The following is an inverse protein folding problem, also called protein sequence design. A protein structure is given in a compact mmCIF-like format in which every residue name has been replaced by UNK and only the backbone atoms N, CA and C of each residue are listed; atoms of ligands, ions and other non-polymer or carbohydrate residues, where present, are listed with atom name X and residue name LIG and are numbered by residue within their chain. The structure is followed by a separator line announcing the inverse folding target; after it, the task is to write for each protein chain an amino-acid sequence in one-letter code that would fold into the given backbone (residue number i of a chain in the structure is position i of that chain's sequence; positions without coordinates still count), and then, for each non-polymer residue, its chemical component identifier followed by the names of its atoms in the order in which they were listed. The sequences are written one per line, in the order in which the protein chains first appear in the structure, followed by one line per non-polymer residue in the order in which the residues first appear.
data_IF_426930694262
#
_entry.id   IF_426930694262
#
_cell.length_a   1.000
_cell.length_b   1.000
_cell.length_c   1.000
_cell.angle_alpha   90.00
_cell.angle_beta   90.00
_cell.angle_gamma   90.00
#
_symmetry.space_group_name_H-M   'P 1'
#
loop_
_entity.id
_entity.type
_entity.pdbx_description
1 polymer ?
#
# COMPACT_ATOMS: atom_id res chain seq x y z
N UNK A 1 -6.54 17.79 -0.88
CA UNK A 1 -7.91 18.78 0.08
C UNK A 1 -8.36 17.13 0.24
N UNK A 2 -8.72 16.62 -0.10
CA UNK A 2 -9.17 15.15 0.52
C UNK A 2 -8.88 14.34 1.19
N UNK A 3 -7.52 14.25 1.56
CA UNK A 3 -7.02 14.04 3.02
C UNK A 3 -7.21 14.69 4.12
N UNK A 4 -7.91 16.27 3.83
CA UNK A 4 -8.12 16.81 5.34
C UNK A 4 -9.23 16.01 5.89
N UNK A 5 -10.11 16.06 4.79
CA UNK A 5 -11.65 15.75 5.46
C UNK A 5 -11.93 14.00 5.93
N UNK A 6 -11.02 12.89 5.45
CA UNK A 6 -10.91 11.99 5.93
C UNK A 6 -10.39 11.96 7.49
N UNK A 7 -10.21 12.68 7.91
CA UNK A 7 -9.72 13.03 9.80
C UNK A 7 -10.12 13.86 10.31
N UNK A 8 -11.29 14.44 9.68
CA UNK A 8 -12.67 15.02 10.64
C UNK A 8 -13.90 14.24 11.32
N UNK A 9 -13.73 13.68 12.52
CA UNK A 9 -14.76 13.11 12.79
C UNK A 9 -13.72 11.74 13.49
N UNK A 10 -12.66 11.56 12.96
CA UNK A 10 -11.70 10.28 14.38
C UNK A 10 -10.73 11.03 15.31
N UNK A 11 -11.45 10.64 16.27
CA UNK A 11 -10.84 11.59 17.41
C UNK A 11 -9.34 10.74 17.96
N UNK A 12 -8.54 11.72 17.22
CA UNK A 12 -7.11 11.07 17.62
C UNK A 12 -6.43 10.62 18.75
N UNK A 13 -7.67 11.33 20.23
CA UNK A 13 -7.26 10.67 21.41
C UNK A 13 -7.93 9.04 21.44
N UNK A 14 -8.66 8.87 21.13
CA UNK A 14 -9.35 7.70 20.98
C UNK A 14 -9.21 6.47 19.86
N UNK A 15 -8.30 6.71 18.94
CA UNK A 15 -8.09 5.98 18.02
C UNK A 15 -7.27 5.34 17.87
N UNK A 16 -6.27 3.99 18.71
CA UNK A 16 -5.22 3.60 18.82
C UNK A 16 -4.73 3.40 17.51
N UNK A 17 -5.25 3.37 16.54
CA UNK A 17 -4.62 2.86 14.54
C UNK A 17 -3.93 3.94 14.41
N UNK A 18 -4.26 5.70 14.89
CA UNK A 18 -3.89 6.81 14.93
C UNK A 18 -2.42 7.06 14.94
N UNK A 19 -1.92 6.31 16.37
CA UNK A 19 -1.24 6.43 17.33
C UNK A 19 -0.23 5.46 16.61
N UNK A 20 -0.36 3.88 16.44
CA UNK A 20 0.16 2.79 16.30
C UNK A 20 1.74 2.81 15.68
N UNK A 21 1.65 3.80 15.08
CA UNK A 21 2.99 3.63 13.79
C UNK A 21 4.08 4.85 14.13
N UNK A 22 3.72 5.71 15.12
CA UNK A 22 4.00 7.26 15.03
C UNK A 22 5.80 7.02 15.57
N UNK A 23 5.65 5.88 16.49
CA UNK A 23 7.16 5.44 17.70
C UNK A 23 7.59 4.71 16.63
N UNK A 24 7.37 3.91 15.93
CA UNK A 24 7.76 2.50 15.13
C UNK A 24 9.04 2.91 14.35
N UNK A 25 9.84 2.57 14.17
CA UNK A 25 11.57 2.69 13.35
C UNK A 25 10.55 2.08 11.70
N UNK A 26 11.19 2.99 10.72
CA UNK A 26 11.20 3.06 9.59
C UNK A 26 12.57 2.81 8.86
N UNK A 27 13.27 1.41 8.77
CA UNK A 27 14.47 1.07 8.42
C UNK A 27 14.24 1.17 6.30
N UNK A 28 15.97 1.99 6.44
CA UNK A 28 16.42 2.17 5.21
C UNK A 28 16.15 0.90 4.61
N UNK A 29 15.71 -0.29 3.81
CA UNK A 29 16.53 -1.59 3.28
C UNK A 29 17.04 -1.23 1.68
N UNK A 30 17.12 -0.17 1.28
CA UNK A 30 18.05 -0.35 0.45
C UNK A 30 18.11 1.61 0.09
N UNK A 31 19.59 1.87 -0.40
CA UNK A 31 19.53 3.51 -0.60
C UNK A 31 20.93 3.66 -1.83
N UNK A 32 20.85 4.61 -2.73
CA UNK A 32 21.66 4.97 -3.93
C UNK A 32 21.55 6.49 -3.71
N UNK A 33 22.53 7.29 -4.72
CA UNK A 33 22.60 8.71 -5.19
C UNK A 33 21.12 9.08 -6.02
N UNK A 34 20.16 8.21 -6.22
CA UNK A 34 18.82 8.24 -7.39
C UNK A 34 17.77 8.13 -5.68
N UNK A 35 17.60 7.01 -5.26
CA UNK A 35 16.36 6.14 -4.59
C UNK A 35 16.77 6.12 -3.30
N UNK A 36 15.68 6.46 -2.79
CA UNK A 36 15.77 5.15 -1.06
C UNK A 36 14.15 4.23 -1.48
N UNK A 37 14.56 3.74 -1.17
CA UNK A 37 13.32 2.25 -0.35
C UNK A 37 13.10 2.15 1.41
N UNK A 38 12.33 2.15 1.79
CA UNK A 38 11.91 2.08 3.31
C UNK A 38 10.54 1.11 3.76
N UNK A 39 11.10 -0.04 4.47
CA UNK A 39 10.10 -0.90 5.02
C UNK A 39 9.17 0.23 5.88
N UNK A 40 7.91 0.78 6.02
CA UNK A 40 7.15 1.54 6.48
C UNK A 40 6.34 0.66 7.31
N UNK A 41 6.43 1.07 8.37
CA UNK A 41 5.49 -0.19 9.42
C UNK A 41 4.20 0.30 9.27
N UNK A 42 3.27 -0.72 9.65
CA UNK A 42 1.75 -0.09 9.84
C UNK A 42 1.60 0.63 10.73
N UNK A 43 0.59 1.64 10.52
CA UNK A 43 -0.08 2.67 11.14
C UNK A 43 0.84 4.18 10.81
N UNK A 44 2.05 4.09 10.12
CA UNK A 44 2.67 5.24 9.70
C UNK A 44 2.10 5.91 8.65
N UNK A 45 1.50 7.47 8.43
CA UNK A 45 1.04 8.08 7.09
C UNK A 45 2.10 7.58 6.14
N UNK A 46 1.92 7.60 4.61
CA UNK A 46 2.59 7.77 3.68
C UNK A 46 2.92 9.22 3.10
N UNK A 47 2.06 10.42 3.68
CA UNK A 47 2.18 11.58 3.55
C UNK A 47 1.74 12.38 4.93
N UNK A 48 2.15 13.29 5.09
CA UNK A 48 1.53 14.26 6.24
C UNK A 48 -0.09 14.46 5.94
N UNK A 49 -0.64 14.08 7.44
CA UNK A 49 -2.12 13.72 7.18
C UNK A 49 -2.39 15.86 7.50
N UNK A 50 -3.66 15.80 8.31
CA UNK A 50 -4.06 17.61 8.43
C UNK A 50 -3.40 18.03 9.70
N UNK A 51 -3.74 16.68 10.72
CA UNK A 51 -3.29 16.46 12.21
C UNK A 51 -2.31 16.14 12.65
N UNK A 52 -1.68 15.27 11.57
CA UNK A 52 -0.38 14.29 12.22
C UNK A 52 0.79 14.80 10.99
N UNK A 53 1.71 15.31 11.20
CA UNK A 53 3.22 15.79 10.45
C UNK A 53 3.34 14.50 9.90
N UNK A 54 3.67 13.70 11.28
CA UNK A 54 4.59 12.18 11.24
C UNK A 54 4.04 11.49 9.98
N UNK A 55 4.67 10.99 8.91
CA UNK A 55 4.63 10.20 8.01
C UNK A 55 6.39 10.02 7.05
N UNK A 56 6.05 8.61 6.54
CA UNK A 56 7.22 8.47 5.44
C UNK A 56 8.12 9.28 5.38
N UNK A 57 7.10 10.22 4.25
CA UNK A 57 7.31 11.49 3.30
C UNK A 57 8.53 12.69 4.39
N UNK A 58 7.89 13.10 5.36
CA UNK A 58 8.81 13.73 6.38
C UNK A 58 9.82 12.95 7.03
N UNK A 59 9.86 11.92 7.50
CA UNK A 59 11.14 11.59 7.79
C UNK A 59 12.32 10.94 7.05
N UNK A 60 11.26 10.39 5.62
CA UNK A 60 12.21 10.58 4.41
C UNK A 60 13.19 12.51 4.44
N UNK A 61 12.61 13.30 4.18
CA UNK A 61 13.14 14.53 4.37
C UNK A 61 13.79 15.19 5.10
N UNK A 62 13.70 14.79 5.89
CA UNK A 62 14.61 14.82 7.12
C UNK A 62 16.08 14.44 7.20
N UNK A 63 15.81 12.58 6.94
CA UNK A 63 17.03 12.07 6.70
C UNK A 63 17.70 12.67 5.21
N UNK A 64 17.33 12.94 4.18
CA UNK A 64 17.75 13.46 3.12
C UNK A 64 17.30 14.74 2.87
N UNK A 65 18.27 15.74 3.75
CA UNK A 65 17.59 17.28 3.43
C UNK A 65 18.47 17.58 2.22
N UNK A 66 19.05 17.32 1.53
CA UNK A 66 19.30 17.96 -0.17
C UNK A 66 18.96 16.93 -1.17
N UNK A 67 17.80 15.85 -0.90
CA UNK A 67 16.99 15.67 -2.11
C UNK A 67 15.89 16.72 -2.75
N UNK A 68 15.85 16.90 -3.59
CA UNK A 68 14.92 17.76 -4.49
C UNK A 68 13.81 17.05 -5.32
N UNK A 69 13.31 18.27 -6.28
CA UNK A 69 12.19 17.70 -7.17
C UNK A 69 10.95 16.94 -6.13
N UNK A 70 10.27 15.89 -7.17
CA UNK A 70 8.90 15.70 -6.44
C UNK A 70 9.35 13.85 -5.81
N UNK A 71 9.76 13.99 -4.97
CA UNK A 71 9.93 12.69 -4.05
C UNK A 71 9.57 11.82 -3.88
N UNK A 72 7.87 11.82 -3.54
CA UNK A 72 7.16 10.80 -3.49
C UNK A 72 7.19 9.68 -4.86
N UNK A 73 6.81 8.43 -5.22
CA UNK A 73 6.25 8.10 -6.12
C UNK A 73 5.59 6.97 -5.86
N UNK A 74 4.90 6.38 -5.16
CA UNK A 74 3.59 5.92 -5.06
C UNK A 74 3.53 5.91 -3.12
N UNK A 75 2.20 5.68 -2.74
CA UNK A 75 1.84 5.24 -1.46
C UNK A 75 1.00 4.09 -1.21
N UNK A 76 1.46 3.88 -0.28
CA UNK A 76 0.75 2.96 0.71
C UNK A 76 -0.37 3.80 1.66
N UNK A 77 -1.52 2.73 2.15
CA UNK A 77 -2.48 3.58 3.62
C UNK A 77 -1.64 3.07 4.32
N UNK A 78 -2.68 4.37 5.48
CA UNK A 78 -1.68 4.40 6.82
C UNK A 78 -1.57 2.46 7.79
N UNK A 79 -2.55 1.25 7.24
CA UNK A 79 -2.55 0.07 7.93
C UNK A 79 -1.65 -0.85 7.46
N UNK A 80 -1.73 -0.31 5.86
CA UNK A 80 -0.58 -1.32 4.86
C UNK A 80 1.16 -0.82 5.46
N UNK A 81 1.68 -1.90 5.77
CA UNK A 81 3.47 -2.30 5.61
C UNK A 81 3.98 -2.32 4.60
N UNK A 82 5.30 -2.17 4.77
CA UNK A 82 6.21 -2.66 3.54
C UNK A 82 6.83 -1.50 2.48
N UNK A 83 7.62 -1.87 1.45
CA UNK A 83 8.22 -1.32 0.79
C UNK A 83 7.51 0.17 0.04
N UNK A 84 8.40 0.73 0.40
CA UNK A 84 7.69 2.51 0.21
C UNK A 84 9.27 2.74 -0.53
N UNK A 85 8.66 3.22 -1.97
CA UNK A 85 10.16 3.43 -2.62
C UNK A 85 9.80 5.19 -2.85
N UNK A 86 11.25 6.36 -2.38
CA UNK A 86 11.24 7.51 -2.69
C UNK A 86 12.35 7.99 -3.88
N UNK A 87 12.65 9.19 -4.75
CA UNK A 87 13.59 9.56 -5.40
C UNK A 87 14.24 10.66 -4.88
N UNK A 88 15.68 10.75 -4.90
CA UNK A 88 16.53 11.96 -4.09
C UNK A 88 16.84 13.02 -5.33
N UNK A 89 16.38 12.81 -5.98
CA UNK A 89 16.93 13.90 -7.90
C UNK A 89 15.55 13.78 -8.50
N UNK A 90 15.40 14.91 -9.54
CA UNK A 90 14.20 15.24 -10.25
C UNK A 90 14.24 14.37 -11.37
N UNK A 91 15.55 13.61 -12.03
CA UNK A 91 15.86 12.93 -12.85
C UNK A 91 15.54 11.49 -12.88
N UNK A 92 16.07 11.31 -11.61
CA UNK A 92 15.32 9.49 -11.30
C UNK A 92 14.12 9.79 -11.15
N UNK A 93 13.16 10.72 -10.70
CA UNK A 93 12.05 10.44 -10.19
C UNK A 93 11.38 10.76 -11.81
N UNK A 94 11.56 11.73 -12.83
CA UNK A 94 11.07 11.82 -13.91
C UNK A 94 10.88 9.70 -14.51
N UNK A 95 11.89 9.49 -14.66
CA UNK A 95 12.30 8.42 -15.07
C UNK A 95 11.41 6.56 -14.63
N UNK A 96 11.75 7.01 -12.95
CA UNK A 96 11.31 6.41 -12.16
C UNK A 96 9.29 6.48 -12.20
N UNK A 97 8.76 7.66 -12.37
CA UNK A 97 7.29 7.66 -12.99
C UNK A 97 6.83 7.06 -13.82
N UNK A 98 7.89 7.38 -15.15
CA UNK A 98 7.69 6.75 -16.95
C UNK A 98 7.43 5.02 -16.38
N UNK A 99 8.51 4.61 -15.37
CA UNK A 99 8.29 3.00 -15.40
C UNK A 99 6.87 2.59 -14.33
N UNK A 100 6.21 3.28 -13.35
CA UNK A 100 4.83 3.64 -12.65
C UNK A 100 4.18 3.22 -13.63
N UNK A 101 3.78 4.51 -14.66
CA UNK A 101 2.70 4.80 -15.47
C UNK A 101 2.56 3.72 -16.78
N UNK A 102 4.23 3.00 -17.18
CA UNK A 102 4.03 2.04 -18.14
C UNK A 102 3.49 0.28 -17.12
N UNK A 103 3.48 0.60 -15.92
CA UNK A 103 3.45 -0.34 -15.97
C UNK A 103 4.45 -1.13 -15.56
N UNK A 104 6.25 -0.85 -15.41
CA UNK A 104 7.16 -1.62 -15.84
C UNK A 104 7.62 -1.94 -14.18
N UNK A 105 7.03 -1.09 -13.10
CA UNK A 105 7.54 -1.33 -11.77
C UNK A 105 6.49 -2.36 -10.99
N UNK A 106 6.76 -3.94 -11.16
CA UNK A 106 6.44 -5.08 -10.04
C UNK A 106 6.35 -5.05 -8.62
N UNK A 107 5.48 -5.48 -8.22
CA UNK A 107 4.29 -5.22 -7.16
C UNK A 107 4.23 -6.24 -6.67
N UNK A 108 4.83 -7.00 -5.92
CA UNK A 108 4.38 -8.52 -5.05
C UNK A 108 3.72 -7.73 -3.07
N UNK A 109 2.51 -8.14 -2.98
CA UNK A 109 2.09 -7.79 -1.59
C UNK A 109 1.53 -9.57 -1.08
N UNK A 110 1.41 -9.36 0.10
CA UNK A 110 1.59 -10.29 0.97
C UNK A 110 0.41 -10.03 1.79
N UNK A 111 -0.90 -11.03 1.97
CA UNK A 111 -2.03 -10.89 2.66
C UNK A 111 -2.48 -12.20 3.15
N UNK A 112 -2.83 -11.99 4.84
CA UNK A 112 -3.95 -12.95 5.37
C UNK A 112 -5.21 -12.20 5.27
N UNK A 113 -6.19 -13.29 4.53
CA UNK A 113 -7.96 -13.19 4.26
C UNK A 113 -8.29 -14.39 5.05
N UNK A 114 -9.00 -13.65 5.75
CA UNK A 114 -10.55 -14.18 6.72
C UNK A 114 -10.86 -15.58 5.88
N UNK A 115 -10.78 -16.71 5.82
CA UNK A 115 -11.21 -17.96 5.38
C UNK A 115 -10.47 -18.53 4.83
N UNK A 116 -10.99 -20.15 4.05
CA UNK A 116 -10.36 -20.70 2.82
C UNK A 116 -10.53 -20.37 1.47
N UNK A 117 -9.57 -19.89 0.69
CA UNK A 117 -9.74 -19.93 -0.22
C UNK A 117 -9.49 -21.32 -1.22
N UNK A 118 -10.72 -21.42 -2.20
CA UNK A 118 -10.67 -22.99 -2.84
C UNK A 118 -9.90 -22.90 -4.14
N UNK A 119 -9.78 -22.11 -4.78
CA UNK A 119 -8.78 -21.77 -5.90
C UNK A 119 -7.27 -21.52 -5.76
N UNK A 120 -6.30 -22.29 -6.26
CA UNK A 120 -4.88 -21.47 -6.07
C UNK A 120 -4.62 -20.09 -6.90
N UNK A 121 -5.06 -19.40 -7.75
CA UNK A 121 -5.09 -18.54 -8.34
C UNK A 121 -6.14 -18.17 -8.93
N UNK A 122 -5.84 -16.70 -9.48
CA UNK A 122 -7.25 -16.14 -10.31
C UNK A 122 -6.62 -14.32 -10.42
N UNK A 123 -7.31 -14.10 -11.30
CA UNK A 123 -7.71 -12.41 -11.32
C UNK A 123 -8.76 -11.32 -10.76
N UNK A 124 -8.81 -10.56 -10.11
CA UNK A 124 -10.10 -9.56 -10.16
C UNK A 124 -9.92 -8.42 -10.96
N UNK A 125 -11.43 -8.13 -11.86
CA UNK A 125 -10.90 -6.88 -12.61
C UNK A 125 -12.64 -6.33 -12.04
N UNK A 126 -12.47 -5.52 -10.94
CA UNK A 126 -13.28 -4.83 -10.24
C UNK A 126 -13.07 -3.09 -10.63
N UNK A 127 -13.83 -2.39 -11.47
CA UNK A 127 -13.86 -1.39 -11.25
C UNK A 127 -14.20 -0.50 -9.69
N UNK A 128 -13.20 0.53 -9.25
CA UNK A 128 -13.54 0.75 -7.96
C UNK A 128 -13.84 2.82 -8.23
N UNK A 129 -14.63 3.17 -6.94
CA UNK A 129 -15.04 4.28 -7.08
C UNK A 129 -15.09 4.77 -5.40
N UNK A 130 -15.01 6.09 -5.05
CA UNK A 130 -14.57 6.93 -3.46
C UNK A 130 -16.28 6.69 -3.27
N UNK A 131 -16.43 5.70 -2.14
CA UNK A 131 -17.71 5.94 -1.43
C UNK A 131 -17.91 7.10 -0.50
N UNK A 132 -18.69 7.69 -1.49
CA UNK A 132 -18.99 9.13 -0.94
C UNK A 132 -19.79 9.61 0.14
N UNK A 133 -20.91 8.47 0.48
CA UNK A 133 -21.36 8.31 1.66
C UNK A 133 -20.87 7.47 2.72
N UNK A 134 -19.58 6.99 2.95
CA UNK A 134 -18.52 6.44 4.17
C UNK A 134 -17.20 6.51 3.50
N UNK A 135 -16.90 7.75 3.96
CA UNK A 135 -15.49 7.93 3.34
C UNK A 135 -14.93 7.56 4.15
N UNK A 136 -13.47 6.79 4.63
CA UNK A 136 -12.90 7.28 3.70
C UNK A 136 -12.56 5.65 2.39
N UNK A 137 -13.95 4.84 2.61
CA UNK A 137 -14.01 3.62 1.82
C UNK A 137 -14.38 3.53 0.87
N UNK A 138 -13.79 2.81 -0.39
CA UNK A 138 -13.73 2.73 -1.60
C UNK A 138 -14.95 1.63 -2.35
N UNK A 139 -15.30 1.76 -3.05
CA UNK A 139 -16.78 0.53 -3.37
C UNK A 139 -16.24 0.51 -5.09
N UNK A 140 -16.99 -0.73 -5.69
CA UNK A 140 -17.10 -1.77 -6.42
C UNK A 140 -18.47 -0.77 -6.91
N UNK A 141 -17.69 -0.40 -8.84
CA UNK A 141 -18.99 1.12 -8.87
C UNK A 141 -18.66 0.61 -11.30
N UNK A 142 -19.46 0.35 -11.61
CA UNK A 142 -19.69 -0.03 -12.99
C UNK A 142 -19.73 0.99 -13.61
N UNK A 143 -20.81 2.07 -12.87
CA UNK A 143 -20.73 3.23 -13.84
C UNK A 143 -19.26 4.60 -13.97
N UNK A 144 -18.85 4.77 -12.68
CA UNK A 144 -18.08 5.70 -12.63
C UNK A 144 -16.85 5.44 -11.79
N UNK A 145 -16.75 4.26 -11.71
CA UNK A 145 -15.17 3.09 -11.27
C UNK A 145 -14.36 3.48 -12.23
N UNK A 146 -12.95 3.20 -11.73
CA UNK A 146 -11.83 3.39 -12.45
C UNK A 146 -11.19 1.74 -12.87
N UNK A 147 -11.19 1.17 -13.87
CA UNK A 147 -10.31 0.25 -13.90
C UNK A 147 -9.90 -0.47 -13.05
N UNK A 148 -9.54 -1.57 -12.54
CA UNK A 148 -8.82 -1.71 -11.40
C UNK A 148 -8.76 -3.25 -11.83
N UNK A 149 -7.24 -3.51 -11.55
CA UNK A 149 -6.91 -5.16 -11.79
C UNK A 149 -5.91 -5.93 -11.18
N UNK A 150 -6.18 -6.79 -10.21
CA UNK A 150 -5.70 -7.45 -9.13
C UNK A 150 -5.35 -9.30 -9.48
N UNK A 151 -4.14 -9.92 -9.74
CA UNK A 151 -3.54 -10.72 -9.68
C UNK A 151 -3.44 -11.85 -8.29
N UNK A 152 -3.93 -12.89 -8.16
CA UNK A 152 -3.92 -13.51 -6.75
C UNK A 152 -3.56 -14.65 -7.31
N UNK A 153 -2.25 -15.23 -6.35
CA UNK A 153 -2.15 -16.72 -5.49
C UNK A 153 -2.15 -17.05 -4.23
N UNK A 154 -2.51 -18.18 -3.87
CA UNK A 154 -2.15 -18.81 -3.00
C UNK A 154 -0.87 -19.06 -2.16
N UNK A 155 -0.56 -18.72 -1.07
CA UNK A 155 0.89 -19.11 -0.94
C UNK A 155 0.58 -20.53 0.43
N UNK A 156 -0.14 -20.72 0.79
CA UNK A 156 -0.62 -21.23 2.36
C UNK A 156 -1.92 -20.97 2.79
N UNK A 157 -2.59 -22.08 2.98
CA UNK A 157 -4.04 -21.89 3.48
C UNK A 157 -3.78 -22.99 5.28
N UNK A 158 -4.46 -22.07 5.97
CA UNK A 158 -4.93 -23.14 7.68
C UNK A 158 -6.06 -23.29 7.66
N UNK A 159 -6.66 -23.39 8.70
CA UNK A 159 -8.04 -24.03 9.17
C UNK A 159 -9.03 -22.82 8.46
N UNK A 160 -8.75 -21.55 8.86
CA UNK A 160 -9.47 -20.36 8.88
C UNK A 160 -9.15 -19.34 7.98
N UNK A 161 -7.81 -19.08 7.71
CA UNK A 161 -7.00 -17.74 6.80
C UNK A 161 -6.19 -19.09 5.58
N UNK A 162 -6.72 -17.83 4.58
CA UNK A 162 -5.50 -17.74 3.32
C UNK A 162 -4.54 -16.63 3.32
N UNK A 163 -3.19 -17.43 3.09
CA UNK A 163 -2.07 -16.41 2.66
C UNK A 163 -2.21 -16.55 1.36
N UNK A 164 -1.64 -15.06 0.85
CA UNK A 164 -2.20 -14.70 -0.23
C UNK A 164 -0.40 -14.21 -1.11
N UNK A 165 -0.07 -14.08 -2.21
CA UNK A 165 0.57 -13.45 -3.16
C UNK A 165 -0.40 -12.58 -3.81
N UNK A 166 -0.34 -11.14 -3.92
CA UNK A 166 -1.33 -10.06 -4.73
C UNK A 166 -0.51 -9.49 -5.73
N UNK A 167 -0.82 -9.15 -6.86
CA UNK A 167 0.13 -8.53 -8.08
C UNK A 167 -0.73 -7.60 -8.37
N UNK A 168 -0.97 -5.95 -8.06
CA UNK A 168 -2.11 -5.09 -8.84
C UNK A 168 -1.10 -4.81 -9.51
N UNK A 169 -2.05 -4.85 -11.22
CA UNK A 169 -1.64 -4.42 -12.02
C UNK A 169 -1.88 -2.89 -12.18
N UNK A 170 -2.94 -2.34 -11.68
CA UNK A 170 -3.49 -1.01 -11.51
C UNK A 170 -3.36 -0.58 -9.92
N UNK A 171 -3.40 0.64 -9.41
CA UNK A 171 -3.10 1.06 -7.95
C UNK A 171 -4.18 1.99 -7.76
N UNK A 172 -4.95 2.04 -7.46
CA UNK A 172 -6.34 2.31 -7.06
C UNK A 172 -6.02 2.49 -5.53
N UNK A 173 -6.65 3.24 -4.98
CA UNK A 173 -7.20 3.32 -3.10
C UNK A 173 -7.88 2.36 -3.05
N UNK A 174 -6.92 1.53 -1.49
CA UNK A 174 -7.65 0.65 -1.09
C UNK A 174 -8.03 -0.86 -1.74
N UNK A 175 -7.08 -0.69 -3.12
CA UNK A 175 -7.86 -1.50 -4.46
C UNK A 175 -7.57 -3.01 -4.05
N UNK A 176 -6.46 -3.85 -3.25
CA UNK A 176 -6.14 -4.72 -2.82
C UNK A 176 -7.17 -5.48 -1.97
N UNK A 177 -7.86 -4.63 -0.93
CA UNK A 177 -8.53 -4.26 0.16
C UNK A 177 -9.91 -5.08 -0.01
N UNK A 178 -10.48 -4.07 -0.87
CA UNK A 178 -11.73 -3.90 -1.77
C UNK A 178 -12.02 -5.29 -2.78
N UNK A 179 -10.97 -5.62 -3.31
CA UNK A 179 -11.05 -6.56 -4.26
C UNK A 179 -10.90 -7.98 -3.46
N UNK A 180 -10.30 -8.15 -2.01
CA UNK A 180 -10.24 -9.65 -1.66
C UNK A 180 -11.52 -9.44 -0.48
N UNK A 181 -12.14 -8.12 -0.26
CA UNK A 181 -13.23 -8.12 0.39
C UNK A 181 -15.02 -8.19 -0.25
N UNK A 182 -14.89 -7.61 -1.46
CA UNK A 182 -16.10 -8.16 -2.71
C UNK A 182 -16.71 -9.39 -2.51
N UNK A 183 -17.88 -9.41 -2.68
CA UNK A 183 -18.37 -10.75 -3.27
C UNK A 183 -18.06 -11.27 -4.16
N UNK A 184 -17.82 -10.45 -5.27
CA UNK A 184 -17.92 -10.17 -6.55
C UNK A 184 -16.27 -10.76 -7.01
N UNK A 185 -15.20 -10.36 -6.18
CA UNK A 185 -13.77 -10.46 -6.40
C UNK A 185 -13.45 -12.05 -5.23
N UNK A 186 -12.70 -11.94 -4.27
CA UNK A 186 -12.62 -12.72 -3.76
C UNK A 186 -13.44 -13.68 -2.52
N UNK A 187 -14.31 -12.26 -1.99
CA UNK A 187 -15.10 -12.52 -1.29
C UNK A 187 -14.65 -13.00 0.15
N UNK A 188 -13.61 -12.81 0.65
CA UNK A 188 -13.02 -12.77 1.92
C UNK A 188 -12.35 -11.68 1.84
N UNK A 189 -12.48 -11.12 3.13
CA UNK A 189 -11.70 -9.72 3.69
C UNK A 189 -10.18 -10.43 4.61
N UNK A 190 -9.67 -9.06 4.32
CA UNK A 190 -8.04 -9.57 4.81
C UNK A 190 -8.48 -9.14 6.59
N UNK A 191 -7.73 -10.12 7.23
CA UNK A 191 -7.27 -10.13 8.69
C UNK A 191 -6.94 -8.74 9.42
N UNK A 192 -8.33 -8.45 10.17
CA UNK A 192 -7.38 -6.74 10.56
C UNK A 192 -7.97 -5.77 9.74
N UNK A 193 -8.51 -6.26 9.08
CA UNK A 193 -9.09 -4.65 7.65
C UNK A 193 -10.24 -4.29 8.34
N UNK A 194 -9.86 -3.30 8.64
CA UNK A 194 -11.10 -2.20 10.07
C UNK A 194 -11.67 -1.52 9.29
N UNK A 195 -12.25 -1.37 7.94
CA UNK A 195 -12.87 -0.33 7.04
C UNK A 195 -13.58 -1.84 6.48
N UNK A 196 -13.27 -3.19 5.74
CA UNK A 196 -13.47 -4.06 4.79
C UNK A 196 -14.13 -5.35 5.48
N UNK A 197 -13.45 -5.57 6.94
CA UNK A 197 -13.40 -6.67 7.78
C UNK A 197 -13.52 -6.70 8.87
N UNK A 198 -12.75 -7.37 9.79
CA UNK A 198 -13.78 -7.37 11.04
C UNK A 198 -11.86 -6.78 12.13
N UNK A 199 -11.86 -5.74 12.70
CA UNK A 199 -10.98 -5.22 13.36
C UNK A 199 -9.77 -5.85 14.32
N UNK A 200 -8.79 -5.86 13.91
CA UNK A 200 -7.91 -6.82 14.64
C UNK A 200 -6.83 -5.74 15.13
N UNK A 201 -5.63 -6.66 15.34
CA UNK A 201 -4.60 -5.56 15.88
C UNK A 201 -3.71 -4.94 14.76
N UNK A 202 -3.92 -5.60 13.66
CA UNK A 202 -3.44 -4.69 12.38
C UNK A 202 -3.88 -5.86 11.37
N UNK A 203 -3.94 -4.52 10.24
CA UNK A 203 -4.32 -4.94 8.47
C UNK A 203 -3.24 -5.63 8.29
N UNK A 204 -3.51 -7.26 7.79
CA UNK A 204 -2.01 -8.23 7.31
C UNK A 204 -2.45 -8.01 5.67
N UNK A 205 -1.71 -6.77 5.40
CA UNK A 205 -1.58 -6.76 4.35
C UNK A 205 0.23 -5.85 4.30
N UNK A 206 1.20 -6.61 3.53
CA UNK A 206 2.45 -6.33 3.39
C UNK A 206 2.97 -5.93 1.99
N UNK A 207 3.34 -4.80 1.66
CA UNK A 207 4.04 -4.71 0.31
C UNK A 207 5.26 -5.44 0.34
N UNK A 208 5.59 -6.64 0.15
CA UNK A 208 6.69 -7.63 0.14
C UNK A 208 7.75 -7.36 -0.87
N UNK A 209 7.50 -7.26 -2.16
CA UNK A 209 8.38 -6.98 -3.17
C UNK A 209 8.30 -5.99 -4.34
N UNK A 210 9.57 -5.19 -4.27
CA UNK A 210 9.37 -4.05 -5.60
C UNK A 210 10.32 -4.96 -7.19
N UNK A 211 10.39 -4.78 -7.85
CA UNK A 211 11.14 -5.32 -9.46
C UNK A 211 10.85 -4.06 -9.96
N UNK A 212 11.88 -3.44 -10.53
CA UNK A 212 12.04 -1.98 -11.52
C UNK A 212 13.58 -2.03 -11.73
N UNK A 213 13.67 -1.14 -13.19
CA UNK A 213 14.88 -1.03 -13.74
C UNK A 213 15.15 -0.01 -13.26
N UNK A 214 16.35 0.41 -12.15
CA UNK A 214 17.05 1.57 -11.78
C UNK A 214 16.95 2.89 -12.91
N UNK A 215 16.54 3.86 -12.43
CA UNK A 215 16.57 5.16 -13.48
C UNK A 215 17.88 5.84 -14.01
N UNK A 216 18.94 5.07 -13.60
CA UNK A 216 20.19 5.05 -13.77
C UNK A 216 21.28 4.27 -14.61
N UNK A 217 21.92 3.17 -14.06
CA UNK A 217 22.60 2.39 -14.41
C UNK A 217 22.09 1.06 -15.15
N UNK A 218 20.60 1.04 -14.89
CA UNK A 218 19.48 0.60 -15.77
C UNK A 218 19.85 -1.39 -15.73
N UNK A 219 19.97 -1.26 -14.75
CA UNK A 219 20.12 -2.85 -14.01
C UNK A 219 18.98 -3.08 -13.52
N UNK A 220 17.86 -4.20 -13.65
CA UNK A 220 16.93 -5.07 -12.85
C UNK A 220 17.48 -4.87 -11.26
N UNK A 221 16.43 -4.41 -10.44
CA UNK A 221 16.73 -4.39 -8.97
C UNK A 221 15.17 -4.54 -8.14
N UNK A 222 15.61 -6.09 -7.61
CA UNK A 222 14.73 -6.81 -6.67
C UNK A 222 14.91 -6.51 -5.23
N UNK A 223 13.80 -5.73 -4.45
CA UNK A 223 14.12 -5.44 -3.31
C UNK A 223 12.53 -6.24 -2.31
N UNK A 224 13.32 -7.27 -1.45
CA UNK A 224 11.93 -7.93 -0.47
C UNK A 224 12.43 -7.03 0.68
N UNK A 225 11.04 -7.25 1.50
CA UNK A 225 10.91 -6.86 2.91
C UNK A 225 10.14 -8.20 3.63
N UNK A 226 10.31 -8.30 4.34
CA UNK A 226 9.93 -9.80 5.44
C UNK A 226 8.71 -9.39 6.10
N UNK A 227 7.96 -10.44 5.65
CA UNK A 227 6.58 -10.07 6.58
C UNK A 227 6.33 -10.15 7.94
N UNK A 228 5.80 -9.25 8.98
CA UNK A 228 5.62 -9.13 10.47
C UNK A 228 4.53 -9.74 11.02
N UNK A 229 3.68 -10.35 10.21
CA UNK A 229 2.41 -11.13 10.57
C UNK A 229 2.29 -12.49 10.31
#
# INVERSE_FOLDING_TARGET
PILGHMLQGLDVEQNPLLTFGQDKPMPVVYEDDDLVVVNKPAGLLSVPGVEIEDSALTRIKNLYPNATGAILLHRLDMSTSGLLMFTLNPKANKRMQRQFIKRQVQKTYIADVEGVVANNHGIIDLPLAPDYYDLPRQMVCDKTGKASETHWSVITRSKSTTRLALKPITGRTHQLRVHCAHPEGLGMPMVGDELYGVIGERLHLHAHKLEFTHPTSKELITIEAPVDF
#
